data_IF_099876868196
#
_entry.id   IF_099876868196
#
_cell.length_a   1.000
_cell.length_b   1.000
_cell.length_c   1.000
_cell.angle_alpha   90.00
_cell.angle_beta   90.00
_cell.angle_gamma   90.00
#
_symmetry.space_group_name_H-M   'P 1'
#
loop_
_entity.id
_entity.type
_entity.pdbx_description
1 polymer ?
#
# COMPACT_ATOMS: atom_id res chain seq x y z
N UNK A 1 2.20 31.30 -8.32
CA UNK A 1 1.65 30.86 -7.63
C UNK A 1 1.56 29.82 -7.68
N UNK A 2 2.11 28.72 -7.71
CA UNK A 2 1.49 26.94 -8.10
C UNK A 2 0.51 26.36 -6.63
N UNK A 3 -0.71 26.10 -7.03
CA UNK A 3 -1.30 25.38 -6.02
C UNK A 3 -0.63 23.93 -5.67
N UNK A 4 -0.50 23.67 -4.66
CA UNK A 4 -0.34 22.21 -4.17
C UNK A 4 -1.79 21.48 -4.69
N UNK A 5 -1.61 21.35 -6.19
CA UNK A 5 -2.97 20.32 -6.44
C UNK A 5 -2.88 19.24 -5.77
N UNK A 6 -3.36 18.87 -4.48
CA UNK A 6 -3.32 17.85 -3.53
C UNK A 6 -4.48 16.67 -3.92
N UNK A 7 -5.26 17.01 -4.98
CA UNK A 7 -5.82 15.64 -5.75
C UNK A 7 -4.39 15.07 -6.62
N UNK A 8 -4.72 13.27 -6.68
CA UNK A 8 -4.04 12.96 -7.53
C UNK A 8 -2.81 12.16 -6.34
N UNK A 9 -2.66 12.56 -5.11
CA UNK A 9 -1.77 11.68 -4.29
C UNK A 9 -2.39 10.71 -3.86
N UNK A 10 -1.06 9.79 -3.54
CA UNK A 10 -1.23 8.29 -2.63
C UNK A 10 -0.12 8.98 -1.63
N UNK A 11 -1.02 8.24 -0.34
CA UNK A 11 -0.29 8.52 0.69
C UNK A 11 0.26 7.05 1.56
N UNK A 12 1.42 7.06 1.95
CA UNK A 12 1.78 6.01 2.68
C UNK A 12 2.07 6.73 3.90
N UNK A 13 1.62 6.41 5.19
CA UNK A 13 1.40 6.12 6.72
C UNK A 13 2.12 5.64 7.34
N UNK A 14 2.71 6.27 9.02
CA UNK A 14 3.06 5.01 9.76
C UNK A 14 3.29 6.18 10.96
N UNK A 15 2.79 5.52 12.22
CA UNK A 15 2.86 6.74 13.40
C UNK A 15 4.18 7.29 14.28
N UNK A 16 5.08 6.58 13.53
CA UNK A 16 6.30 7.01 14.55
C UNK A 16 7.32 7.20 13.44
N UNK A 17 8.20 8.59 14.18
CA UNK A 17 9.36 9.34 13.31
C UNK A 17 10.12 8.56 13.12
N UNK A 18 10.67 7.40 14.06
CA UNK A 18 11.59 6.22 13.56
C UNK A 18 11.73 5.59 12.19
N UNK A 19 10.34 5.17 12.02
CA UNK A 19 9.74 4.56 10.59
C UNK A 19 9.85 5.12 9.51
N UNK A 20 9.23 6.89 9.89
CA UNK A 20 9.75 7.69 8.52
C UNK A 20 10.94 7.99 8.27
N UNK A 21 11.96 7.73 8.95
CA UNK A 21 13.27 8.39 8.91
C UNK A 21 14.15 6.99 8.37
N UNK A 22 13.37 6.23 8.77
CA UNK A 22 14.11 4.90 8.44
C UNK A 22 13.69 4.69 6.84
N UNK A 23 12.05 4.83 6.34
CA UNK A 23 11.78 5.05 4.99
C UNK A 23 12.47 5.51 3.84
N UNK A 24 13.04 7.18 4.78
CA UNK A 24 13.73 8.10 4.03
C UNK A 24 15.10 7.72 3.53
N UNK A 25 16.19 7.00 4.58
CA UNK A 25 16.93 6.62 4.59
C UNK A 25 17.42 5.51 3.56
N UNK A 26 16.61 4.45 3.96
CA UNK A 26 16.19 3.46 2.97
C UNK A 26 15.62 3.49 1.53
N UNK A 27 15.36 4.73 1.35
CA UNK A 27 14.28 4.77 0.05
C UNK A 27 13.02 3.91 -0.65
N UNK A 28 12.78 3.11 0.61
CA UNK A 28 12.21 1.97 0.36
C UNK A 28 10.82 1.86 1.32
N UNK A 29 9.63 2.18 0.59
CA UNK A 29 8.76 1.68 2.07
C UNK A 29 8.69 -0.37 1.84
N UNK A 30 8.38 -1.25 2.63
CA UNK A 30 8.81 -2.24 3.23
C UNK A 30 7.13 -2.85 3.31
N UNK A 31 6.95 -3.44 2.41
CA UNK A 31 5.96 -4.89 2.60
C UNK A 31 6.59 -5.83 4.11
N UNK A 32 6.04 -5.27 5.12
CA UNK A 32 6.06 -5.93 6.52
C UNK A 32 5.02 -6.91 6.41
N UNK A 33 3.51 -6.05 6.24
CA UNK A 33 2.27 -6.93 6.82
C UNK A 33 1.79 -7.77 5.39
N UNK A 34 0.81 -8.84 5.53
CA UNK A 34 0.49 -9.58 4.83
C UNK A 34 -0.99 -8.87 5.27
N UNK A 35 -1.88 -9.18 3.35
CA UNK A 35 -3.00 -8.39 3.53
C UNK A 35 -4.11 -9.26 2.48
N UNK A 36 -5.46 -8.59 2.49
CA UNK A 36 -6.26 -9.68 1.39
C UNK A 36 -7.25 -10.56 1.82
N UNK A 37 -7.45 -11.58 1.08
CA UNK A 37 -8.90 -12.55 0.95
C UNK A 37 -8.00 -13.62 1.98
N UNK A 38 -6.61 -14.30 1.52
CA UNK A 38 -5.73 -15.55 2.29
C UNK A 38 -4.76 -14.59 2.76
N UNK A 39 -4.74 -13.28 3.67
CA UNK A 39 -3.69 -12.90 4.69
C UNK A 39 -3.17 -14.15 5.63
N UNK A 40 -4.33 -15.20 6.51
CA UNK A 40 -3.70 -15.76 7.25
C UNK A 40 -3.29 -17.53 6.80
N UNK A 41 -3.47 -17.58 5.51
CA UNK A 41 -3.16 -19.07 5.07
C UNK A 41 -1.41 -18.83 5.08
N UNK A 42 -0.68 -19.86 5.94
CA UNK A 42 0.83 -19.98 5.92
C UNK A 42 1.31 -20.08 5.05
N UNK A 43 1.39 -21.13 4.07
CA UNK A 43 1.74 -21.25 2.91
C UNK A 43 1.46 -20.00 1.69
N UNK A 44 0.67 -19.48 2.08
CA UNK A 44 0.51 -18.12 0.38
C UNK A 44 0.95 -16.80 1.83
N UNK A 45 1.23 -16.92 2.83
CA UNK A 45 1.35 -15.73 3.65
C UNK A 45 1.76 -14.48 2.94
N UNK A 46 3.42 -14.99 2.47
CA UNK A 46 4.26 -14.44 1.32
C UNK A 46 3.93 -13.50 0.41
N UNK A 47 2.87 -14.80 -0.45
CA UNK A 47 2.38 -13.56 -1.38
C UNK A 47 1.23 -12.53 -1.05
N UNK A 48 0.94 -12.39 -0.21
CA UNK A 48 -0.30 -11.11 0.67
C UNK A 48 1.00 -9.75 0.96
N UNK A 49 2.12 -10.16 0.78
CA UNK A 49 2.96 -8.93 1.63
C UNK A 49 3.03 -7.75 0.48
N UNK A 50 2.12 -6.39 0.82
CA UNK A 50 1.87 -5.65 -0.04
C UNK A 50 2.24 -4.14 1.18
N UNK A 51 2.90 -3.43 0.47
CA UNK A 51 2.51 -1.71 0.31
C UNK A 51 1.43 -0.84 0.67
N UNK A 52 1.00 -0.64 1.68
CA UNK A 52 -0.39 -0.02 1.74
C UNK A 52 -0.16 1.63 1.59
N UNK A 53 -0.89 2.09 0.47
CA UNK A 53 -0.82 3.93 0.18
C UNK A 53 -2.78 3.95 0.42
N UNK A 54 -2.97 5.69 1.10
CA UNK A 54 -3.91 5.73 1.09
C UNK A 54 -4.33 7.14 0.13
N UNK A 55 -5.66 7.18 -0.95
CA UNK A 55 -5.40 8.58 -1.31
C UNK A 55 -6.52 9.42 -0.49
N UNK A 56 -5.57 10.23 -0.75
CA UNK A 56 -6.07 11.64 0.42
C UNK A 56 -6.92 12.43 -0.66
N UNK A 57 -8.40 12.29 0.35
CA UNK A 57 -9.21 13.77 0.13
C UNK A 57 -8.96 15.06 0.82
N UNK A 58 -9.07 16.13 0.98
CA UNK A 58 -8.73 17.61 1.45
C UNK A 58 -9.48 17.03 2.74
N UNK A 59 -10.73 16.88 2.64
CA UNK A 59 -11.25 16.43 3.67
C UNK A 59 -10.99 15.44 4.71
N UNK A 60 -10.44 14.58 4.48
CA UNK A 60 -10.30 12.99 5.21
C UNK A 60 -9.24 12.96 5.60
N UNK A 61 -8.12 14.46 5.60
CA UNK A 61 -6.74 14.40 5.92
C UNK A 61 -6.64 13.91 7.17
N UNK A 62 -7.32 15.04 8.17
CA UNK A 62 -7.41 14.70 9.47
C UNK A 62 -7.86 13.70 10.10
N UNK A 63 -9.22 12.67 9.59
CA UNK A 63 -9.29 11.40 9.82
C UNK A 63 -8.11 10.08 9.80
N UNK A 64 -7.64 10.40 8.30
CA UNK A 64 -6.64 9.63 8.22
C UNK A 64 -5.13 9.88 9.11
N UNK A 65 -4.83 10.60 9.42
CA UNK A 65 -3.82 10.84 10.15
C UNK A 65 -4.43 10.57 11.61
N UNK A 66 -5.39 10.51 12.49
CA UNK A 66 -5.70 10.08 13.27
C UNK A 66 -5.68 8.99 13.18
N UNK A 67 -6.19 7.85 12.11
CA UNK A 67 -6.67 6.45 11.97
C UNK A 67 -5.28 5.93 11.80
N UNK A 68 -3.97 6.16 10.58
CA UNK A 68 -2.68 5.48 10.47
C UNK A 68 -1.83 6.42 11.16
N UNK A 69 -1.90 7.50 11.81
CA UNK A 69 -0.19 8.19 12.01
C UNK A 69 -0.51 9.60 11.04
N UNK A 70 1.01 10.53 11.88
CA UNK A 70 1.09 12.13 11.40
C UNK A 70 2.15 11.58 10.75
N UNK A 71 3.17 10.57 10.41
CA UNK A 71 3.83 10.80 9.54
C UNK A 71 4.16 10.31 8.51
N UNK A 72 4.70 10.56 7.22
CA UNK A 72 4.59 9.52 6.17
C UNK A 72 5.11 10.42 4.52
N UNK A 73 4.75 9.29 3.84
CA UNK A 73 5.59 10.31 2.13
C UNK A 73 4.03 9.94 0.93
N UNK A 74 3.74 11.24 0.55
CA UNK A 74 3.23 11.00 -0.53
C UNK A 74 3.82 11.15 -1.83
N UNK A 75 3.16 10.21 -2.72
CA UNK A 75 3.48 9.95 -3.97
C UNK A 75 2.16 10.62 -5.08
N UNK A 76 2.82 11.19 -6.09
CA UNK A 76 1.83 10.67 -7.47
C UNK A 76 1.49 9.78 -7.75
N UNK A 77 -0.10 9.90 -8.05
CA UNK A 77 -0.66 8.83 -7.98
C UNK A 77 -0.74 8.13 -9.51
N UNK A 78 0.26 8.56 -10.55
CA UNK A 78 0.64 8.47 -11.59
C UNK A 78 1.80 7.46 -11.91
N UNK A 79 2.90 8.12 -11.01
CA UNK A 79 4.06 7.26 -10.91
C UNK A 79 3.81 6.38 -9.91
N UNK A 80 2.70 6.12 -8.94
CA UNK A 80 2.80 4.98 -7.79
C UNK A 80 2.05 4.15 -8.98
N UNK A 81 0.79 4.08 -9.85
CA UNK A 81 0.35 3.49 -10.88
C UNK A 81 1.38 2.91 -11.55
N UNK A 82 2.14 3.70 -12.24
CA UNK A 82 3.25 3.14 -13.00
C UNK A 82 4.17 2.43 -12.34
N UNK A 83 4.66 2.26 -10.97
CA UNK A 83 4.73 1.12 -9.47
C UNK A 83 3.85 0.15 -9.07
N UNK A 84 2.97 -0.01 -10.25
CA UNK A 84 1.93 -1.47 -9.93
C UNK A 84 1.04 -0.92 -8.69
N UNK A 85 0.80 0.45 -7.99
CA UNK A 85 -0.58 0.65 -7.22
C UNK A 85 -1.91 0.63 -8.00
N UNK A 86 -2.55 -0.33 -7.02
CA UNK A 86 -3.90 -0.57 -7.85
C UNK A 86 -4.45 -0.31 -7.01
N UNK A 87 -6.23 0.13 -6.67
CA UNK A 87 -7.06 0.23 -5.31
C UNK A 87 -7.77 -0.86 -4.87
N UNK A 88 -7.99 -1.28 -3.95
CA UNK A 88 -8.61 -2.23 -2.91
C UNK A 88 -10.19 -2.15 -3.49
N UNK A 89 -10.36 -3.82 -4.08
CA UNK A 89 -11.67 -3.87 -4.07
C UNK A 89 -12.15 -4.49 -2.80
N UNK A 90 -12.88 -3.13 -2.23
CA UNK A 90 -14.03 -3.93 -0.80
C UNK A 90 -15.32 -4.37 -1.21
N UNK A 91 -15.35 -5.76 -1.20
CA UNK A 91 -16.74 -6.87 -1.34
C UNK A 91 -17.37 -7.24 -0.26
N UNK A 92 -18.47 -5.98 0.47
CA UNK A 92 -19.29 -6.32 1.19
C UNK A 92 -19.95 -7.35 1.81
N UNK A 93 -19.32 -7.89 2.97
CA UNK A 93 -19.78 -9.02 3.72
C UNK A 93 -20.85 -9.14 3.57
N UNK A 94 -21.28 -10.53 3.09
CA UNK A 94 -22.77 -11.63 3.12
C UNK A 94 -23.33 -10.94 1.57
N UNK A 95 -22.78 -10.05 0.33
CA UNK A 95 -22.63 -9.49 -0.89
C UNK A 95 -22.74 -10.85 -1.74
N UNK A 96 -23.71 -11.14 -2.60
CA UNK A 96 -23.44 -12.17 -3.49
C UNK A 96 -22.36 -11.93 -4.21
N UNK A 97 -21.13 -10.76 -4.78
CA UNK A 97 -19.72 -11.16 -5.39
C UNK A 97 -19.18 -11.49 -4.29
N UNK A 98 -19.04 -11.02 -3.28
CA UNK A 98 -18.61 -11.65 -2.17
C UNK A 98 -18.27 -13.08 -1.52
N UNK A 99 -19.46 -13.90 -1.76
CA UNK A 99 -19.93 -14.55 -1.46
C UNK A 99 -19.15 -16.08 -2.68
N UNK A 100 -19.64 -15.67 -3.84
CA UNK A 100 -18.93 -16.17 -4.69
C UNK A 100 -17.09 -16.08 -5.18
N UNK A 101 -16.90 -15.39 -4.62
CA UNK A 101 -15.13 -14.91 -4.85
C UNK A 101 -14.47 -15.59 -3.79
N UNK A 102 -15.18 -15.29 -2.73
CA UNK A 102 -14.74 -16.23 -1.30
C UNK A 102 -14.84 -17.69 -1.90
N UNK A 103 -15.89 -18.15 -1.96
CA UNK A 103 -16.15 -20.33 -2.09
C UNK A 103 -15.56 -20.13 -3.51
N UNK A 104 -14.70 -19.38 -4.24
CA UNK A 104 -13.29 -19.93 -4.90
C UNK A 104 -12.43 -19.65 -4.52
N UNK A 105 -11.77 -18.70 -3.94
CA UNK A 105 -10.44 -18.27 -2.93
C UNK A 105 -10.60 -19.44 -2.15
N UNK A 106 -11.25 -19.82 -1.33
CA UNK A 106 -11.55 -21.19 0.15
C UNK A 106 -11.50 -22.36 -1.09
N UNK A 107 -12.03 -22.52 -2.00
CA UNK A 107 -11.58 -24.09 -2.38
C UNK A 107 -10.38 -24.22 -3.29
N UNK A 108 -9.94 -23.18 -3.94
CA UNK A 108 -8.62 -23.19 -4.37
C UNK A 108 -7.77 -23.27 -3.29
N UNK A 109 -7.48 -22.05 -2.64
CA UNK A 109 -6.49 -22.32 -0.78
C UNK A 109 -6.80 -23.25 0.23
N UNK A 110 -7.79 -23.90 0.17
CA UNK A 110 -8.01 -24.59 1.05
C UNK A 110 -8.81 -26.06 0.85
N UNK A 111 -8.72 -26.35 -0.07
CA UNK A 111 -9.10 -27.61 -1.09
C UNK A 111 -8.37 -28.74 -0.60
N UNK A 112 -9.23 -29.78 0.18
CA UNK A 112 -8.89 -31.08 0.60
C UNK A 112 -7.57 -31.88 -0.35
N UNK A 113 -6.51 -32.46 0.57
CA UNK A 113 -6.06 -32.97 -0.14
C UNK A 113 -4.58 -32.47 -0.82
N UNK A 114 -4.31 -31.04 -1.30
CA UNK A 114 -3.15 -30.68 -1.70
C UNK A 114 -2.86 -29.35 -0.96
N UNK A 115 -1.66 -29.03 -0.98
CA UNK A 115 -1.14 -27.86 -0.47
C UNK A 115 -1.67 -26.81 -2.12
N UNK A 116 -2.37 -25.89 -1.81
CA UNK A 116 -2.24 -24.53 -2.48
C UNK A 116 -0.77 -24.73 -3.61
N UNK A 117 -1.00 -24.51 -4.47
CA UNK A 117 0.27 -24.13 -5.55
C UNK A 117 0.64 -22.44 -5.34
N UNK A 118 1.97 -21.60 -5.17
CA UNK A 118 2.03 -20.83 -4.61
C UNK A 118 2.48 -19.18 -5.70
N UNK A 119 2.18 -20.39 -7.26
CA UNK A 119 2.65 -19.72 -7.99
C UNK A 119 1.42 -19.56 -8.90
N UNK A 120 0.12 -20.24 -8.07
CA UNK A 120 -0.76 -19.98 -8.76
C UNK A 120 -1.49 -18.26 -8.87
N UNK A 121 -1.45 -17.80 -10.17
CA UNK A 121 -2.17 -16.48 -10.24
C UNK A 121 -3.24 -15.82 -9.86
N UNK A 122 -3.80 -16.05 -9.11
CA UNK A 122 -5.00 -16.02 -7.96
C UNK A 122 -4.16 -15.08 -7.09
N UNK A 123 -3.13 -15.75 -6.26
CA UNK A 123 -2.44 -15.17 -5.30
C UNK A 123 -1.90 -13.66 -5.38
N UNK A 124 -2.11 -13.30 -6.76
CA UNK A 124 -1.51 -11.24 -7.42
C UNK A 124 -2.49 -10.77 -7.05
N UNK A 125 -4.16 -11.22 -7.03
CA UNK A 125 -4.99 -10.33 -6.87
C UNK A 125 -5.48 -10.30 -5.75
N UNK A 126 -5.93 -11.70 -4.75
CA UNK A 126 -6.25 -11.42 -3.38
C UNK A 126 -5.19 -10.58 -2.36
N UNK A 127 -4.39 -10.33 -2.67
CA UNK A 127 -3.99 -8.73 -1.57
C UNK A 127 -4.46 -7.67 -1.78
N UNK A 128 -5.48 -7.56 -3.02
CA UNK A 128 -5.87 -6.81 -3.12
C UNK A 128 -7.89 -6.44 -2.92
N UNK A 129 -7.96 -7.57 -2.20
CA UNK A 129 -9.51 -8.01 -1.99
C UNK A 129 -9.88 -7.96 -0.09
N UNK A 130 -10.49 -7.55 0.05
CA UNK A 130 -11.28 -7.32 1.49
C UNK A 130 -12.54 -7.39 1.54
N UNK A 131 -13.13 -8.23 2.44
CA UNK A 131 -14.24 -8.14 2.69
C UNK A 131 -15.10 -7.19 4.03
N UNK A 132 -14.99 -5.70 4.00
CA UNK A 132 -15.72 -5.29 5.26
C UNK A 132 -17.31 -5.82 5.14
N UNK A 133 -17.31 -5.40 6.73
CA UNK A 133 -18.63 -5.93 7.44
C UNK A 133 -18.89 -6.24 8.78
N UNK A 134 -19.79 -6.38 9.33
CA UNK A 134 -19.62 -6.70 10.70
C UNK A 134 -19.22 -8.50 10.82
N UNK A 135 -18.58 -8.72 12.31
CA UNK A 135 -17.94 -9.52 12.50
C UNK A 135 -18.08 -9.93 13.69
N UNK A 136 -18.53 -11.27 14.23
CA UNK A 136 -18.32 -11.28 15.76
C UNK A 136 -16.77 -12.02 16.19
N UNK A 137 -16.13 -11.24 17.16
CA UNK A 137 -15.17 -11.32 17.35
C UNK A 137 -15.15 -11.57 19.30
N UNK A 138 -14.55 -12.20 19.58
CA UNK A 138 -14.94 -12.44 21.54
C UNK A 138 -16.25 -12.38 21.64
N UNK A 139 -17.14 -12.56 21.31
CA UNK A 139 -18.42 -12.68 21.95
C UNK A 139 -19.52 -11.04 21.31
N UNK A 140 -18.72 -10.71 20.80
CA UNK A 140 -18.95 -9.15 20.35
C UNK A 140 -19.10 -8.77 19.02
N UNK A 141 -19.92 -8.04 18.52
CA UNK A 141 -19.75 -7.41 16.78
C UNK A 141 -18.60 -6.09 16.80
N UNK A 142 -17.99 -6.69 15.82
CA UNK A 142 -16.92 -5.81 15.15
C UNK A 142 -17.32 -5.31 14.04
N UNK A 143 -17.31 -3.83 13.59
CA UNK A 143 -17.31 -3.54 12.40
C UNK A 143 -15.30 -3.18 11.99
N UNK A 144 -15.59 -4.05 10.32
CA UNK A 144 -14.56 -3.46 9.62
C UNK A 144 -15.01 -2.21 8.58
N UNK A 145 -15.10 -1.50 8.51
CA UNK A 145 -15.54 -0.70 7.84
C UNK A 145 -13.95 0.39 7.08
N UNK A 146 -13.44 0.15 5.98
CA UNK A 146 -13.07 0.56 5.96
C UNK A 146 -12.76 1.58 4.21
N UNK A 147 -14.00 1.63 3.28
CA UNK A 147 -14.23 1.79 2.37
C UNK A 147 -13.97 3.88 2.00
N UNK A 148 -14.06 4.43 2.82
CA UNK A 148 -13.74 5.91 3.33
C UNK A 148 -12.32 6.23 2.75
N UNK A 149 -11.49 5.32 3.01
CA UNK A 149 -9.95 5.12 3.04
C UNK A 149 -9.34 5.35 1.35
N UNK A 150 -10.45 4.68 0.66
CA UNK A 150 -9.82 4.60 -0.67
C UNK A 150 -8.68 3.83 -0.92
N UNK A 151 -8.18 2.93 -0.36
CA UNK A 151 -6.86 2.11 -0.05
C UNK A 151 -6.42 1.73 -1.39
N UNK A 152 -5.05 1.93 -1.56
CA UNK A 152 -4.22 1.16 -2.65
C UNK A 152 -3.39 0.57 -1.96
N UNK A 153 -2.73 -0.67 -2.98
CA UNK A 153 -1.89 -1.36 -2.46
C UNK A 153 -0.94 -1.55 -3.64
N UNK A 154 0.20 -1.52 -3.03
CA UNK A 154 1.36 -2.10 -4.10
C UNK A 154 2.30 -3.52 -3.62
N UNK A 155 2.18 -4.40 -4.55
CA UNK A 155 2.64 -5.86 -4.15
C UNK A 155 3.74 -6.05 -4.10
N UNK A 156 4.20 -6.34 -2.88
CA UNK A 156 5.72 -6.04 -2.38
C UNK A 156 6.39 -5.14 -1.96
N UNK A 157 7.52 -4.74 -1.83
CA UNK A 157 8.32 -3.92 -1.48
C UNK A 157 8.00 -2.47 -2.61
N UNK A 158 8.38 -1.50 -2.28
CA UNK A 158 7.86 0.09 -2.99
C UNK A 158 9.17 0.98 -2.56
N UNK A 159 10.28 0.43 -3.39
CA UNK A 159 11.37 1.31 -4.15
C UNK A 159 11.05 2.28 -4.47
N UNK A 160 11.88 4.06 -4.09
CA UNK A 160 11.43 4.80 -4.48
C UNK A 160 13.21 5.81 -4.92
N UNK A 161 13.21 6.97 -5.26
CA UNK A 161 14.36 8.09 -5.37
C UNK A 161 13.28 9.52 -4.60
N UNK A 162 14.65 10.10 -4.33
CA UNK A 162 14.23 11.25 -3.55
C UNK A 162 12.96 12.35 -4.42
N UNK A 163 13.71 12.25 -5.82
CA UNK A 163 12.65 13.09 -6.87
C UNK A 163 10.79 11.97 -6.87
N UNK A 164 10.77 11.20 -6.53
CA UNK A 164 9.99 10.70 -6.74
C UNK A 164 8.50 11.27 -5.68
N UNK A 165 9.16 11.24 -4.70
CA UNK A 165 8.54 12.07 -3.57
C UNK A 165 7.91 13.73 -3.46
N UNK A 166 6.65 13.65 -4.18
CA UNK A 166 6.01 15.03 -4.10
C UNK A 166 5.91 15.33 -2.43
N UNK A 167 5.68 15.04 -1.89
CA UNK A 167 6.07 15.87 -0.07
C UNK A 167 6.20 14.84 0.99
N UNK A 168 6.58 14.67 2.06
CA UNK A 168 6.58 14.44 3.18
C UNK A 168 5.70 15.21 4.24
N UNK A 169 4.93 13.82 5.04
CA UNK A 169 4.02 14.36 6.17
C UNK A 169 4.60 14.10 7.43
N UNK A 170 4.51 15.15 8.99
CA UNK A 170 5.21 15.22 9.98
C UNK A 170 4.17 16.16 10.89
N UNK A 171 3.89 15.56 12.00
CA UNK A 171 3.74 16.65 13.19
C UNK A 171 4.54 18.30 12.52
N UNK A 172 3.60 19.20 12.89
CA UNK A 172 4.79 20.56 12.95
C UNK A 172 6.31 20.44 13.76
N UNK A 173 5.87 20.32 15.49
CA UNK A 173 7.20 19.97 16.32
C UNK A 173 8.28 18.90 15.73
N UNK A 174 7.96 18.24 14.70
CA UNK A 174 9.15 17.09 14.32
C UNK A 174 9.61 18.35 13.06
N UNK A 175 9.16 18.74 12.44
CA UNK A 175 10.18 19.20 10.85
C UNK A 175 11.22 19.42 10.91
N UNK A 176 11.81 20.45 11.91
CA UNK A 176 13.41 20.65 11.77
C UNK A 176 13.93 19.11 11.98
N UNK A 177 13.58 18.27 12.54
CA UNK A 177 14.41 17.01 12.99
C UNK A 177 14.10 16.63 11.76
N UNK A 178 13.26 16.23 10.70
CA UNK A 178 12.99 15.36 9.81
C UNK A 178 13.43 16.35 8.54
N UNK A 179 13.61 17.39 8.85
CA UNK A 179 14.08 18.57 7.36
C UNK A 179 15.96 18.19 7.60
N UNK A 180 16.30 18.02 8.24
CA UNK A 180 17.78 17.62 8.45
C UNK A 180 17.79 16.22 7.91
N UNK A 181 17.01 15.20 8.26
CA UNK A 181 17.63 14.29 7.41
C UNK A 181 17.31 14.18 6.04
N UNK A 182 15.68 14.96 5.51
CA UNK A 182 15.31 15.36 4.43
C UNK A 182 16.69 15.51 3.11
N UNK A 183 17.17 16.97 3.99
CA UNK A 183 18.61 17.60 3.28
C UNK A 183 19.74 16.87 3.14
N UNK A 184 19.94 16.09 4.33
CA UNK A 184 21.09 14.73 3.59
C UNK A 184 20.74 13.73 3.12
N UNK A 185 19.69 13.30 3.05
CA UNK A 185 19.05 12.68 1.71
C UNK A 185 18.85 12.77 0.30
N UNK A 186 19.10 14.47 -0.06
CA UNK A 186 18.64 15.03 -1.31
C UNK A 186 17.82 14.85 -1.28
N UNK A 187 16.47 15.33 -0.58
CA UNK A 187 14.83 15.33 -0.76
C UNK A 187 14.67 16.67 -0.88
N UNK A 188 13.86 17.53 -1.91
CA UNK A 188 13.83 18.85 -2.35
C UNK A 188 12.35 19.05 -1.90
N UNK A 189 11.44 18.08 -1.89
CA UNK A 189 10.21 18.25 -1.65
C UNK A 189 9.60 18.91 -0.83
N UNK A 190 8.66 19.27 -0.40
CA UNK A 190 7.87 20.14 0.90
C UNK A 190 7.76 19.06 1.86
N UNK A 191 7.80 19.55 3.25
CA UNK A 191 7.13 19.19 4.61
C UNK A 191 6.26 20.10 5.15
N UNK A 192 4.78 18.90 5.25
CA UNK A 192 3.73 19.31 5.51
C UNK A 192 3.41 18.45 6.90
N UNK A 193 2.73 19.22 7.84
CA UNK A 193 1.39 19.02 8.57
C UNK A 193 0.35 18.80 7.73
N UNK A 194 -0.73 17.38 8.23
CA UNK A 194 -1.74 16.93 7.63
C UNK A 194 -2.49 17.52 8.55
N UNK A 195 -2.24 17.91 9.56
CA UNK A 195 -3.31 18.53 10.33
C UNK A 195 -3.56 20.06 10.32
N UNK A 196 -2.55 20.76 9.15
CA UNK A 196 -2.97 22.00 8.96
C UNK A 196 -4.41 22.14 7.88
N UNK A 197 -4.83 23.36 8.08
CA UNK A 197 -5.66 23.93 6.79
C UNK A 197 -4.88 23.71 5.54
N UNK A 198 -5.92 23.45 4.92
CA UNK A 198 -5.58 23.21 3.50
C UNK A 198 -4.87 24.75 2.79
N UNK A 199 -3.65 24.28 2.15
CA UNK A 199 -2.55 25.15 1.37
C UNK A 199 -1.88 25.74 2.46
N UNK A 200 -1.96 25.75 3.71
CA UNK A 200 -1.07 25.40 4.61
C UNK A 200 0.69 25.23 4.79
N UNK A 201 2.11 25.31 4.29
CA UNK A 201 3.02 24.99 4.57
C UNK A 201 4.04 25.93 5.66
N UNK A 202 5.04 24.70 5.65
CA UNK A 202 5.91 24.98 6.56
C UNK A 202 6.67 26.26 6.19
N UNK A 203 7.42 26.90 6.90
CA UNK A 203 8.32 28.21 6.40
C UNK A 203 9.07 27.70 5.73
N UNK A 204 9.88 28.28 4.71
CA UNK A 204 11.01 27.87 4.21
C UNK A 204 12.18 28.22 5.23
N UNK A 205 12.40 27.18 5.78
CA UNK A 205 13.53 27.00 7.05
C UNK A 205 14.87 27.80 6.38
N UNK A 206 14.93 28.77 7.46
CA UNK A 206 16.00 29.84 7.19
C UNK A 206 17.72 29.14 6.93
N UNK A 207 17.79 29.73 5.48
CA UNK A 207 19.53 28.51 5.64
C UNK A 207 19.89 28.94 6.60
N UNK A 208 20.38 28.35 7.27
CA UNK A 208 22.06 28.90 8.05
C UNK A 208 23.01 29.26 7.14
N UNK A 209 23.86 29.64 6.89
CA UNK A 209 24.75 30.12 6.12
C UNK A 209 26.00 29.07 6.96
N UNK A 210 26.68 28.48 6.00
CA UNK A 210 28.10 28.33 6.03
C UNK A 210 28.42 26.89 4.87
N UNK A 211 28.52 27.63 3.46
CA UNK A 211 29.42 27.13 2.71
C UNK A 211 30.88 27.15 2.67
N UNK A 212 31.61 26.04 2.91
CA UNK A 212 32.86 25.69 2.46
C UNK A 212 33.18 24.59 1.20
N UNK A 213 33.20 25.67 0.02
CA UNK A 213 33.41 24.98 -1.11
C UNK A 213 34.23 23.93 -1.34
N UNK A 214 34.32 23.00 -2.19
CA UNK A 214 35.52 21.76 -2.42
C UNK A 214 34.84 21.94 -4.01
N UNK A 215 35.87 22.70 -4.75
CA UNK A 215 35.44 22.77 -6.17
C UNK A 215 36.39 20.84 -6.26
N UNK A 216 35.27 20.00 -7.04
CA UNK A 216 35.63 18.78 -7.99
C UNK A 216 35.82 18.68 -8.93
N UNK A 217 36.83 19.10 -10.58
CA UNK A 217 36.60 19.03 -11.71
C UNK A 217 36.52 17.46 -12.23
N UNK A 218 35.54 17.33 -13.06
CA UNK A 218 35.82 15.94 -13.88
C UNK A 218 34.30 14.84 -13.78
N UNK A 219 34.23 15.64 -15.42
CA UNK A 219 34.41 15.01 -16.71
C UNK A 219 34.15 13.41 -16.34
N UNK A 220 33.04 12.62 -17.29
CA UNK A 220 32.91 11.92 -17.92
C UNK A 220 31.03 11.45 -18.95
N UNK A 221 31.81 11.51 -20.45
CA UNK A 221 30.53 10.95 -21.01
C UNK A 221 30.41 9.73 -21.32
N UNK A 222 29.07 8.99 -21.52
CA UNK A 222 28.87 7.92 -21.48
C UNK A 222 27.64 7.67 -21.04
N UNK A 223 26.63 7.68 -22.44
CA UNK A 223 25.38 6.89 -22.59
C UNK A 223 25.13 5.57 -23.77
N UNK A 224 24.81 4.46 -22.76
CA UNK A 224 24.84 2.93 -23.54
C UNK A 224 23.25 2.88 -22.99
N UNK A 225 22.51 2.11 -24.55
CA UNK A 225 20.76 1.94 -23.93
C UNK A 225 20.06 2.41 -25.30
N UNK A 226 20.92 2.84 -26.24
CA UNK A 226 20.20 2.63 -27.50
C UNK A 226 19.84 0.86 -27.60
N UNK A 227 18.31 0.61 -27.75
CA UNK A 227 18.10 -1.04 -28.34
C UNK A 227 17.25 -1.81 -27.80
N UNK A 228 16.15 -1.84 -29.75
CA UNK A 228 14.94 -2.40 -29.54
C UNK A 228 14.89 -3.54 -29.84
N UNK A 229 13.99 -4.53 -29.27
CA UNK A 229 12.57 -5.39 -30.04
C UNK A 229 12.21 -6.18 -29.18
N UNK A 230 11.47 -7.12 -30.33
CA UNK A 230 9.76 -7.00 -30.65
C UNK A 230 8.98 -7.92 -29.42
N UNK A 231 7.77 -7.64 -29.49
CA UNK A 231 6.24 -8.78 -29.98
C UNK A 231 6.04 -9.54 -28.67
N UNK A 232 5.30 -9.70 -27.76
CA UNK A 232 4.98 -10.71 -27.03
C UNK A 232 3.04 -10.96 -27.31
N UNK A 233 3.15 -12.09 -28.14
CA UNK A 233 1.83 -12.77 -28.69
C UNK A 233 0.60 -13.68 -27.50
N UNK A 234 -0.35 -13.25 -27.42
CA UNK A 234 -1.08 -13.67 -25.71
C UNK A 234 -2.06 -14.71 -26.50
N UNK A 235 -1.64 -16.23 -26.06
CA UNK A 235 -2.78 -16.84 -26.19
C UNK A 235 -4.27 -16.60 -25.77
N UNK A 236 -5.22 -16.74 -26.44
CA UNK A 236 -6.51 -16.63 -26.29
C UNK A 236 -7.13 -17.40 -24.81
N UNK A 237 -7.91 -17.11 -24.22
CA UNK A 237 -8.35 -17.92 -22.62
C UNK A 237 -9.42 -19.38 -23.46
N UNK A 238 -8.79 -20.41 -22.34
CA UNK A 238 -9.82 -21.78 -22.32
C UNK A 238 -11.11 -21.39 -22.25
N UNK A 239 -12.04 -22.32 -22.39
CA UNK A 239 -13.61 -22.35 -22.11
C UNK A 239 -14.05 -22.92 -20.60
N UNK A 240 -14.36 -21.79 -19.92
CA UNK A 240 -14.80 -22.85 -18.72
C UNK A 240 -16.00 -23.60 -18.63
N UNK A 241 -16.25 -24.85 -18.44
CA UNK A 241 -17.34 -25.19 -18.73
C UNK A 241 -17.52 -26.11 -17.57
N UNK A 242 -18.25 -26.18 -16.51
CA UNK A 242 -18.42 -27.38 -15.07
C UNK A 242 -18.23 -27.21 -14.37
N UNK A 243 -17.93 -26.69 -12.98
CA UNK A 243 -17.81 -26.40 -11.45
C UNK A 243 -18.55 -26.88 -10.84
N UNK A 244 -19.84 -27.64 -10.76
CA UNK A 244 -21.20 -27.07 -10.45
C UNK A 244 -21.54 -29.00 -9.21
N UNK A 245 -20.18 -29.91 -9.40
CA UNK A 245 -20.72 -30.76 -8.37
C UNK A 245 -19.05 -31.27 -7.70
N UNK A 246 -19.49 -31.38 -6.19
CA UNK A 246 -18.63 -32.10 -5.38
C UNK A 246 -17.94 -31.13 -4.33
N UNK A 247 -18.11 -30.12 -3.30
CA UNK A 247 -17.57 -30.18 -2.51
C UNK A 247 -18.03 -30.55 -0.66
N UNK A 248 -17.66 -31.52 -0.52
CA UNK A 248 -17.92 -31.97 0.96
C UNK A 248 -17.29 -31.22 1.87
N UNK A 249 -17.30 -29.69 1.69
CA UNK A 249 -16.25 -28.78 2.70
C UNK A 249 -16.12 -29.37 4.52
N UNK A 250 -15.06 -28.37 5.01
CA UNK A 250 -14.71 -28.82 6.32
C UNK A 250 -14.82 -27.38 6.78
N UNK A 251 -15.51 -26.47 6.48
CA UNK A 251 -15.31 -25.31 7.48
C UNK A 251 -17.56 -24.75 6.70
N UNK A 252 -18.47 -25.35 7.05
CA UNK A 252 -19.85 -24.64 6.64
C UNK A 252 -20.27 -23.78 6.94
N UNK A 253 -19.31 -22.59 7.35
CA UNK A 253 -19.64 -21.37 7.55
C UNK A 253 -18.59 -20.47 7.76
N UNK A 254 -19.01 -19.36 7.06
CA UNK A 254 -18.12 -18.15 7.14
C UNK A 254 -17.47 -17.66 8.53
N UNK A 255 -18.22 -18.32 9.58
CA UNK A 255 -18.30 -17.65 11.18
C UNK A 255 -17.44 -19.09 11.58
N UNK A 256 -17.24 -20.07 11.18
CA UNK A 256 -16.37 -21.32 11.78
C UNK A 256 -14.80 -20.41 11.11
N UNK A 257 -14.73 -20.10 10.15
CA UNK A 257 -13.52 -19.66 9.28
C UNK A 257 -12.85 -18.42 9.96
N UNK A 258 -14.43 -17.41 11.11
CA UNK A 258 -13.66 -16.27 11.28
C UNK A 258 -13.31 -16.27 12.63
N UNK A 259 -13.68 -17.25 13.48
CA UNK A 259 -13.42 -17.71 14.73
C UNK A 259 -12.29 -18.63 14.35
N UNK A 260 -11.72 -19.72 13.22
CA UNK A 260 -10.13 -19.49 13.70
C UNK A 260 -9.55 -18.58 13.13
N UNK A 261 -9.91 -17.75 12.50
CA UNK A 261 -9.21 -16.88 12.13
C UNK A 261 -8.82 -15.79 13.21
N UNK A 262 -9.46 -15.84 14.18
CA UNK A 262 -9.36 -14.79 15.66
C UNK A 262 -8.93 -15.56 16.82
N UNK A 263 -8.29 -17.17 16.89
CA UNK A 263 -7.81 -17.78 18.21
C UNK A 263 -6.37 -16.99 18.52
N UNK A 264 -5.58 -16.40 17.65
CA UNK A 264 -4.30 -16.17 18.01
C UNK A 264 -4.54 -14.10 17.70
N UNK A 265 -5.15 -13.43 17.80
CA UNK A 265 -4.83 -12.12 17.68
C UNK A 265 -4.94 -11.32 19.51
#
# INVERSE_FOLDING_TARGET
>A
MTETNESGVLLHLTRESTSIKSILGDQQVRAVNAYGAVRKHDTLRDTQRVVCLSEIEPDSRVRLADRRGDFGLAFRADWAKSAGAAPVWYLPRDAGPQQVLFNLVKAMAYGRGKDPDPQHPLWKLTPFIDYPGTYEANGAPTSYEWSWEREWRVHGHLPFRPADVKFVCAPEAAHDDLRAVMLHRGYECPLIDLRWPPGHRAPAGTPEPKTQERTVHGLFDGDPWAGSDPGVEIDPPMPVQGWREQLDEPYDTLDDWWEEYHRDD
#
